data_IF_904672610066
#
_entry.id   IF_904672610066
#
_cell.length_a   1.000
_cell.length_b   1.000
_cell.length_c   1.000
_cell.angle_alpha   90.00
_cell.angle_beta   90.00
_cell.angle_gamma   90.00
#
_symmetry.space_group_name_H-M   'P 1'
#
loop_
_entity.id
_entity.type
_entity.pdbx_description
1 polymer ?
#
# COMPACT_ATOMS: atom_id res chain seq x y z
N UNK A 1 -59.67 25.66 14.14
CA UNK A 1 -60.16 24.81 14.82
C UNK A 1 -59.29 23.53 14.36
N UNK A 2 -58.54 22.24 15.46
CA UNK A 2 -58.49 21.25 14.91
C UNK A 2 -59.37 20.28 14.47
N UNK A 3 -58.50 19.74 13.86
CA UNK A 3 -59.31 18.85 12.82
C UNK A 3 -58.48 17.10 13.64
N UNK A 4 -59.56 16.63 13.84
CA UNK A 4 -58.98 15.05 14.58
C UNK A 4 -59.49 14.49 13.24
N UNK A 5 -58.54 12.77 12.83
CA UNK A 5 -58.80 12.05 12.02
C UNK A 5 -58.98 10.48 12.62
N UNK A 6 -59.57 9.70 11.83
CA UNK A 6 -59.89 8.20 12.86
C UNK A 6 -58.18 7.76 12.98
N UNK A 7 -57.63 7.16 13.65
CA UNK A 7 -56.92 6.30 13.51
C UNK A 7 -56.32 5.18 12.34
N UNK A 8 -57.24 4.55 12.27
CA UNK A 8 -57.40 3.61 11.34
C UNK A 8 -57.98 3.38 10.04
N UNK A 9 -59.07 4.65 9.52
CA UNK A 9 -59.70 4.83 8.44
C UNK A 9 -59.40 5.88 8.04
N UNK A 10 -58.43 6.77 8.49
CA UNK A 10 -58.37 7.86 8.06
C UNK A 10 -59.16 8.98 7.62
N UNK A 11 -60.55 8.87 7.74
CA UNK A 11 -61.96 9.50 7.91
C UNK A 11 -61.40 10.62 8.51
N UNK A 12 -61.87 11.45 8.41
CA UNK A 12 -61.94 13.10 9.10
C UNK A 12 -63.48 12.76 10.16
N UNK A 13 -63.13 13.38 11.51
CA UNK A 13 -64.51 12.88 12.60
C UNK A 13 -64.80 14.33 12.51
N UNK A 14 -65.93 14.87 12.69
CA UNK A 14 -66.23 16.37 13.35
C UNK A 14 -66.14 16.13 15.23
N UNK A 15 -66.31 17.08 15.86
CA UNK A 15 -65.23 17.57 17.33
C UNK A 15 -66.86 16.83 18.34
N UNK A 16 -68.33 16.31 17.72
CA UNK A 16 -68.88 15.71 18.91
C UNK A 16 -69.38 14.50 18.64
N UNK A 17 -68.60 13.63 17.81
CA UNK A 17 -68.79 12.36 17.81
C UNK A 17 -67.87 11.49 18.35
N UNK A 18 -68.21 10.46 19.30
CA UNK A 18 -67.54 9.71 20.28
C UNK A 18 -67.04 8.22 19.92
N UNK A 19 -67.63 7.88 18.39
CA UNK A 19 -67.08 6.96 17.24
C UNK A 19 -66.80 7.42 15.93
N UNK A 20 -65.85 6.60 15.10
CA UNK A 20 -65.91 6.77 13.79
C UNK A 20 -67.10 7.01 13.32
N UNK A 21 -67.72 6.99 12.40
CA UNK A 21 -68.88 6.76 11.35
C UNK A 21 -68.69 5.53 10.54
N UNK A 22 -67.34 5.66 9.81
CA UNK A 22 -67.20 4.62 8.94
C UNK A 22 -66.74 3.04 9.45
N UNK A 23 -66.15 2.97 10.59
CA UNK A 23 -65.39 1.58 11.40
C UNK A 23 -65.51 1.33 12.55
N UNK A 24 -66.05 2.78 13.68
CA UNK A 24 -66.74 2.15 15.24
C UNK A 24 -65.43 2.57 15.75
N UNK A 25 -64.53 2.99 16.00
CA UNK A 25 -62.97 2.74 16.30
C UNK A 25 -63.11 4.34 17.03
N UNK A 26 -62.48 4.25 18.24
CA UNK A 26 -62.81 5.41 19.44
C UNK A 26 -61.09 6.19 19.05
N UNK A 27 -60.28 5.97 18.60
CA UNK A 27 -58.80 6.53 18.66
C UNK A 27 -58.94 7.00 17.74
N UNK A 28 -58.32 8.79 18.14
CA UNK A 28 -58.54 9.76 17.41
C UNK A 28 -56.93 9.83 17.21
N UNK A 29 -56.35 11.30 16.14
CA UNK A 29 -55.45 11.63 15.86
C UNK A 29 -55.70 12.99 15.53
N UNK A 30 -55.45 13.83 16.19
CA UNK A 30 -55.14 15.49 16.34
C UNK A 30 -54.01 16.13 15.43
N UNK A 31 -54.34 16.68 14.56
CA UNK A 31 -52.86 17.32 13.78
C UNK A 31 -52.22 18.45 14.60
N UNK A 32 -51.03 18.34 14.52
CA UNK A 32 -50.11 19.57 15.53
C UNK A 32 -50.29 20.67 14.91
N UNK A 33 -50.36 21.56 15.54
CA UNK A 33 -50.47 22.62 15.84
C UNK A 33 -49.47 23.66 14.70
N UNK A 34 -49.68 24.14 13.64
CA UNK A 34 -48.84 25.11 12.11
C UNK A 34 -47.84 25.41 12.89
N UNK A 35 -46.28 25.13 12.30
CA UNK A 35 -45.25 25.22 13.06
C UNK A 35 -45.61 27.33 12.56
N UNK A 36 -44.63 27.83 13.53
CA UNK A 36 -44.72 29.24 13.84
C UNK A 36 -44.01 29.56 12.08
N UNK A 37 -43.69 30.94 11.97
CA UNK A 37 -42.90 30.94 10.91
C UNK A 37 -41.24 31.39 11.48
N UNK A 38 -40.72 30.88 10.46
CA UNK A 38 -38.91 30.60 10.80
C UNK A 38 -37.99 32.08 10.49
N UNK A 39 -37.24 31.63 11.19
CA UNK A 39 -36.12 33.51 10.90
C UNK A 39 -35.25 32.60 9.70
N UNK A 40 -35.15 33.65 9.07
CA UNK A 40 -34.31 33.96 7.60
C UNK A 40 -32.26 33.95 7.94
N UNK A 41 -32.47 32.44 7.62
CA UNK A 41 -30.73 32.96 7.72
C UNK A 41 -29.84 32.43 6.37
N UNK A 42 -29.07 33.54 5.89
CA UNK A 42 -27.97 33.49 4.73
C UNK A 42 -27.42 32.38 4.32
N UNK A 43 -27.61 31.37 4.20
CA UNK A 43 -26.30 30.28 3.71
C UNK A 43 -25.10 30.35 2.74
N UNK A 44 -24.18 30.69 2.53
CA UNK A 44 -22.84 30.62 2.09
C UNK A 44 -22.94 29.08 1.48
N UNK A 45 -22.84 28.63 0.35
CA UNK A 45 -22.42 27.13 0.03
C UNK A 45 -20.99 27.17 -0.63
N UNK A 46 -20.78 26.65 0.40
CA UNK A 46 -19.41 26.15 -0.01
C UNK A 46 -18.87 24.77 -1.21
N UNK A 47 -18.70 25.16 -2.40
CA UNK A 47 -18.46 23.95 -2.92
C UNK A 47 -17.36 23.15 -2.82
N UNK A 48 -17.45 21.86 -1.97
CA UNK A 48 -16.12 21.12 -1.97
C UNK A 48 -16.60 20.01 -2.81
N UNK A 49 -15.66 20.50 -3.82
CA UNK A 49 -15.90 19.38 -5.12
C UNK A 49 -14.99 18.12 -4.67
N UNK A 50 -16.20 17.12 -4.79
CA UNK A 50 -15.90 15.60 -3.81
C UNK A 50 -14.75 15.26 -5.10
N UNK A 51 -13.80 14.85 -3.98
CA UNK A 51 -12.46 13.91 -4.76
C UNK A 51 -12.90 12.85 -5.94
N UNK A 52 -12.31 12.72 -6.67
CA UNK A 52 -12.57 11.41 -8.05
C UNK A 52 -11.60 10.56 -7.32
N UNK A 53 -12.48 9.12 -6.91
CA UNK A 53 -11.29 7.79 -6.42
C UNK A 53 -11.55 7.13 -7.88
N UNK A 54 -9.48 7.35 -7.86
CA UNK A 54 -9.81 5.92 -8.79
C UNK A 54 -9.06 4.82 -8.25
N UNK A 55 -10.10 3.78 -8.55
CA UNK A 55 -9.24 2.32 -8.31
C UNK A 55 -7.95 2.14 -8.73
N UNK A 56 -7.07 1.71 -8.06
CA UNK A 56 -5.44 1.32 -8.83
C UNK A 56 -5.18 -0.19 -8.36
N UNK A 57 -5.20 -1.36 -8.87
CA UNK A 57 -4.65 -2.71 -8.34
C UNK A 57 -3.27 -1.69 -8.07
N UNK A 58 -3.00 -2.26 -6.20
CA UNK A 58 -1.47 -2.25 -6.12
C UNK A 58 -1.01 -3.67 -5.60
N UNK A 59 -0.18 -4.47 -6.40
CA UNK A 59 0.23 -5.40 -5.83
C UNK A 59 1.08 -4.88 -4.41
N UNK A 60 0.67 -4.81 -3.44
CA UNK A 60 1.31 -4.50 -1.91
C UNK A 60 2.33 -5.61 -1.49
N UNK A 61 3.54 -5.65 -1.21
CA UNK A 61 4.10 -6.55 -0.29
C UNK A 61 3.26 -6.67 0.92
N UNK A 62 2.72 -7.42 0.90
CA UNK A 62 2.27 -8.29 2.44
C UNK A 62 2.90 -8.35 3.40
N UNK A 63 3.17 -8.14 4.65
CA UNK A 63 4.02 -8.47 5.32
C UNK A 63 3.95 -9.60 5.42
N UNK A 64 4.99 -10.49 5.65
CA UNK A 64 5.05 -11.70 5.19
C UNK A 64 5.30 -11.96 6.27
N UNK A 65 4.34 -13.22 7.84
CA UNK A 65 4.36 -13.40 8.63
C UNK A 65 4.79 -15.28 8.49
N UNK A 66 4.88 -15.79 7.28
CA UNK A 66 5.47 -16.71 6.93
C UNK A 66 5.95 -16.48 5.91
N UNK A 67 7.25 -17.55 5.26
CA UNK A 67 7.74 -17.61 4.02
C UNK A 67 7.25 -18.70 3.31
N UNK A 68 7.17 -17.95 2.16
CA UNK A 68 6.88 -18.18 0.86
C UNK A 68 7.62 -19.71 0.45
N UNK A 69 8.60 -20.20 1.05
CA UNK A 69 9.23 -21.52 1.17
C UNK A 69 9.07 -22.29 2.22
N UNK A 70 7.80 -23.48 1.34
CA UNK A 70 7.25 -24.86 2.09
C UNK A 70 8.76 -25.55 2.79
N UNK A 71 7.78 -26.00 4.01
CA UNK A 71 8.63 -26.90 5.13
C UNK A 71 9.12 -28.17 4.70
N UNK A 72 7.98 -28.09 3.98
CA UNK A 72 7.70 -30.06 3.16
C UNK A 72 9.29 -30.20 2.09
N UNK A 73 9.08 -28.80 1.42
CA UNK A 73 10.65 -29.30 0.74
C UNK A 73 11.69 -29.06 1.35
N UNK A 74 11.72 -27.94 1.67
CA UNK A 74 12.89 -28.27 2.70
C UNK A 74 13.59 -28.85 3.79
N UNK A 75 12.63 -29.41 4.09
CA UNK A 75 13.08 -31.21 4.75
C UNK A 75 13.43 -32.32 3.61
N UNK A 76 12.78 -32.00 2.42
CA UNK A 76 13.29 -33.66 1.77
C UNK A 76 14.74 -32.59 1.05
N UNK A 77 14.63 -31.90 0.89
CA UNK A 77 16.06 -31.50 0.22
C UNK A 77 17.17 -31.44 1.76
N UNK A 78 17.47 -31.57 2.69
CA UNK A 78 17.53 -32.23 3.71
C UNK A 78 17.84 -33.07 3.74
N UNK A 79 17.12 -34.24 3.27
CA UNK A 79 17.01 -35.80 3.52
C UNK A 79 18.12 -36.18 2.50
N UNK A 80 17.52 -35.98 1.03
CA UNK A 80 17.69 -36.14 -0.31
C UNK A 80 19.43 -35.35 -0.90
N UNK A 81 19.63 -34.40 0.10
CA UNK A 81 20.97 -33.52 -0.66
C UNK A 81 21.30 -32.37 0.77
N UNK A 82 20.95 -32.89 1.49
CA UNK A 82 21.50 -32.39 2.91
C UNK A 82 23.21 -32.32 3.47
N UNK A 83 23.78 -33.27 2.97
CA UNK A 83 25.28 -33.16 3.17
C UNK A 83 26.04 -32.40 2.16
N UNK A 84 25.48 -31.69 0.87
CA UNK A 84 25.54 -30.69 -0.15
C UNK A 84 24.99 -29.48 0.39
N UNK A 85 24.64 -29.21 1.95
CA UNK A 85 24.04 -27.98 2.12
C UNK A 85 22.71 -27.44 1.16
N UNK A 86 22.09 -28.30 0.14
CA UNK A 86 20.58 -28.17 -0.87
C UNK A 86 19.50 -27.06 0.05
N UNK A 87 19.70 -27.49 0.92
CA UNK A 87 18.38 -27.11 2.09
C UNK A 87 18.54 -25.40 2.81
N UNK A 88 19.92 -25.15 2.84
CA UNK A 88 20.54 -23.66 2.75
C UNK A 88 20.05 -22.83 1.67
N UNK A 89 20.60 -23.50 0.72
CA UNK A 89 20.44 -22.54 -0.71
C UNK A 89 18.58 -22.69 -1.33
N UNK A 90 17.66 -23.77 -1.07
CA UNK A 90 15.99 -23.38 -1.08
C UNK A 90 15.93 -22.07 -0.22
N UNK A 91 16.69 -21.84 1.03
CA UNK A 91 15.64 -21.03 1.33
C UNK A 91 16.78 -19.47 1.85
N UNK A 92 17.01 -19.28 0.48
CA UNK A 92 17.89 -17.91 0.33
C UNK A 92 18.84 -17.49 1.47
N UNK A 93 19.50 -18.81 2.00
CA UNK A 93 21.16 -18.61 2.80
C UNK A 93 21.77 -18.89 2.11
N UNK A 94 22.46 -18.14 1.21
CA UNK A 94 23.16 -18.95 0.42
C UNK A 94 24.78 -18.88 0.95
N UNK A 95 25.29 -17.60 1.63
CA UNK A 95 26.25 -17.26 2.42
C UNK A 95 26.46 -18.64 3.52
N UNK A 96 25.86 -19.23 4.15
CA UNK A 96 25.73 -19.78 4.95
C UNK A 96 25.53 -21.20 4.44
N UNK A 97 24.81 -21.25 3.08
CA UNK A 97 25.00 -22.77 2.16
C UNK A 97 26.47 -23.30 1.80
N UNK A 98 26.64 -22.22 1.12
CA UNK A 98 28.32 -21.87 0.34
C UNK A 98 29.36 -22.63 1.44
N UNK A 99 29.72 -21.56 2.98
CA UNK A 99 30.15 -22.15 4.26
C UNK A 99 30.00 -23.75 4.56
N UNK A 100 28.62 -23.69 4.28
CA UNK A 100 28.41 -25.69 4.67
C UNK A 100 28.80 -26.42 3.85
N UNK A 101 28.58 -26.30 2.68
CA UNK A 101 29.25 -26.92 1.40
C UNK A 101 30.88 -27.15 1.40
N UNK A 102 31.51 -25.86 1.83
CA UNK A 102 33.21 -25.81 1.73
C UNK A 102 33.62 -26.43 2.91
N UNK A 103 32.65 -26.60 4.34
CA UNK A 103 33.60 -27.32 5.06
C UNK A 103 32.72 -28.89 5.44
N UNK A 104 31.84 -29.50 3.99
CA UNK A 104 31.22 -30.50 4.35
C UNK A 104 30.79 -30.70 5.14
N UNK A 105 29.16 -29.44 5.57
CA UNK A 105 28.88 -29.86 6.84
C UNK A 105 28.74 -29.91 7.98
N UNK A 106 30.42 -29.50 8.46
CA UNK A 106 31.31 -29.88 9.62
C UNK A 106 31.14 -31.19 10.41
N UNK A 107 31.66 -32.16 9.14
CA UNK A 107 31.74 -33.64 9.72
C UNK A 107 30.08 -34.67 9.63
N UNK A 108 29.16 -34.01 9.22
CA UNK A 108 27.73 -34.90 9.42
C UNK A 108 27.23 -34.01 10.41
N UNK A 109 27.76 -33.53 11.64
CA UNK A 109 26.92 -32.49 12.50
C UNK A 109 26.00 -32.11 12.25
N UNK A 110 26.60 -30.59 11.43
CA UNK A 110 25.83 -29.37 11.36
C UNK A 110 24.50 -30.39 9.91
N UNK A 111 24.78 -31.63 9.41
CA UNK A 111 23.67 -32.23 9.00
C UNK A 111 22.86 -32.76 9.78
N UNK A 112 22.92 -33.15 10.86
CA UNK A 112 21.78 -33.29 11.48
C UNK A 112 21.25 -32.47 12.50
N UNK A 113 22.27 -31.29 12.67
CA UNK A 113 21.71 -30.01 13.70
C UNK A 113 20.32 -29.92 12.90
N UNK A 114 20.56 -29.36 11.33
CA UNK A 114 19.65 -28.86 10.30
C UNK A 114 18.41 -29.74 10.30
N UNK A 115 18.85 -31.15 10.22
CA UNK A 115 17.46 -31.79 10.25
C UNK A 115 16.73 -32.11 11.45
N UNK A 116 17.18 -31.95 12.34
CA UNK A 116 16.55 -32.02 13.73
C UNK A 116 15.34 -30.46 14.21
N UNK A 117 16.47 -29.25 13.45
CA UNK A 117 15.83 -27.98 13.39
C UNK A 117 14.85 -27.45 12.36
N UNK A 118 15.04 -28.59 11.10
CA UNK A 118 13.59 -28.26 10.22
C UNK A 118 12.76 -29.09 10.73
N UNK A 119 12.96 -30.50 11.29
CA UNK A 119 12.00 -31.49 11.64
C UNK A 119 10.60 -30.54 12.88
N UNK A 120 11.39 -29.89 13.63
CA UNK A 120 11.10 -29.07 14.86
C UNK A 120 10.47 -28.01 14.05
N UNK A 121 10.75 -27.84 12.99
CA UNK A 121 9.97 -26.47 12.08
C UNK A 121 9.91 -25.02 13.10
N UNK A 122 11.73 -24.79 13.78
CA UNK A 122 12.76 -23.66 14.01
C UNK A 122 13.49 -23.34 13.02
N UNK A 123 13.20 -24.28 12.12
CA UNK A 123 14.15 -23.48 10.59
C UNK A 123 13.70 -21.91 9.99
N UNK A 124 14.32 -20.94 9.87
CA UNK A 124 13.93 -19.83 9.19
C UNK A 124 15.03 -19.34 7.96
N UNK A 125 13.90 -18.72 6.90
CA UNK A 125 14.28 -18.17 5.50
C UNK A 125 15.34 -17.07 6.02
N UNK A 126 15.79 -16.35 5.43
CA UNK A 126 16.86 -15.38 5.02
C UNK A 126 16.03 -14.27 5.83
N UNK A 127 15.12 -13.94 5.34
CA UNK A 127 13.86 -12.78 6.05
C UNK A 127 13.73 -13.45 7.46
N UNK A 128 14.48 -14.44 8.66
CA UNK A 128 13.65 -15.02 9.70
C UNK A 128 12.38 -15.61 9.79
N UNK A 129 11.84 -15.47 8.60
CA UNK A 129 10.21 -16.17 9.00
C UNK A 129 10.27 -17.60 8.95
N UNK A 130 9.57 -18.11 9.52
CA UNK A 130 9.08 -19.60 9.25
C UNK A 130 8.77 -20.48 8.38
N UNK A 131 9.19 -21.49 7.88
CA UNK A 131 8.54 -22.11 7.09
C UNK A 131 7.17 -22.89 6.76
N UNK A 132 6.44 -22.87 5.61
CA UNK A 132 5.43 -22.92 5.66
C UNK A 132 4.83 -24.59 5.50
N UNK A 133 4.34 -25.01 6.74
CA UNK A 133 3.99 -26.49 7.14
C UNK A 133 2.96 -26.72 5.82
N UNK A 134 2.32 -26.36 5.75
CA UNK A 134 0.86 -26.79 5.07
C UNK A 134 0.02 -25.88 4.19
N UNK A 135 -0.34 -25.84 3.13
CA UNK A 135 -0.81 -25.25 2.17
C UNK A 135 -1.27 -23.70 2.46
N UNK A 136 -1.16 -23.15 0.74
CA UNK A 136 -1.34 -21.91 0.35
C UNK A 136 -1.33 -20.68 1.32
N UNK A 137 -0.42 -19.40 0.60
CA UNK A 137 -0.83 -18.24 1.61
C UNK A 137 -1.81 -17.69 1.38
N UNK A 138 -2.88 -17.24 2.38
CA UNK A 138 -4.09 -16.68 2.20
C UNK A 138 -3.93 -15.79 1.87
N UNK A 139 -4.53 -14.98 0.51
CA UNK A 139 -4.04 -13.81 -0.31
C UNK A 139 -5.63 -13.23 0.70
N UNK A 140 -5.25 -12.35 1.84
CA UNK A 140 -6.57 -11.63 2.50
C UNK A 140 -6.74 -10.32 1.98
N UNK A 141 -7.44 -10.00 1.17
CA UNK A 141 -7.58 -8.40 0.55
C UNK A 141 -8.08 -7.62 1.94
N UNK A 142 -6.69 -6.92 2.36
CA UNK A 142 -7.41 -6.22 3.53
C UNK A 142 -7.32 -4.46 2.97
N UNK A 143 -8.57 -4.29 3.32
CA UNK A 143 -8.10 -2.51 3.37
C UNK A 143 -7.73 -1.99 4.24
N UNK A 144 -6.42 -1.09 3.28
CA UNK A 144 -5.30 -0.41 3.95
C UNK A 144 -5.28 1.05 3.96
N UNK A 145 -5.64 1.94 4.86
CA UNK A 145 -5.35 3.15 5.10
C UNK A 145 -3.64 3.25 4.34
N UNK A 146 -3.46 3.36 3.66
CA UNK A 146 -1.83 3.88 3.29
C UNK A 146 -2.00 4.90 2.93
N UNK A 147 -1.26 5.61 3.38
CA UNK A 147 -0.31 6.91 2.72
C UNK A 147 -0.10 7.30 0.99
N UNK A 148 -0.62 7.61 -0.18
CA UNK A 148 -0.68 7.61 -0.96
C UNK A 148 0.94 7.35 -1.51
N UNK A 149 1.78 6.24 -1.75
CA UNK A 149 3.41 5.97 -1.99
C UNK A 149 2.99 6.41 -3.46
N UNK A 150 4.16 7.43 -3.74
CA UNK A 150 4.07 8.33 -4.75
C UNK A 150 4.00 7.34 -6.20
N UNK A 151 3.93 6.80 -7.30
CA UNK A 151 4.73 5.94 -8.08
C UNK A 151 5.21 6.48 -8.86
N UNK A 152 4.83 8.07 -9.08
CA UNK A 152 5.89 8.78 -9.79
C UNK A 152 5.83 9.97 -9.32
N UNK A 153 6.90 10.51 -9.68
CA UNK A 153 7.79 12.01 -8.80
C UNK A 153 7.25 13.53 -9.21
N UNK A 154 6.69 14.02 -8.56
CA UNK A 154 6.00 15.51 -9.18
C UNK A 154 6.40 16.19 -9.69
N UNK A 155 7.80 16.13 -10.55
CA UNK A 155 9.22 16.46 -10.87
C UNK A 155 8.76 16.11 -12.39
N UNK A 156 8.82 16.95 -13.18
CA UNK A 156 8.78 17.12 -14.83
C UNK A 156 9.77 17.15 -15.09
N UNK A 157 10.09 15.35 -15.82
CA UNK A 157 11.21 15.28 -16.68
C UNK A 157 11.48 16.16 -17.70
N UNK A 158 10.80 17.31 -18.93
CA UNK A 158 11.34 18.03 -19.40
C UNK A 158 12.05 18.92 -18.76
N UNK A 159 11.78 19.46 -17.36
CA UNK A 159 11.87 20.55 -16.76
C UNK A 159 13.73 19.85 -16.20
N UNK A 160 13.94 19.20 -15.81
CA UNK A 160 15.39 18.63 -15.72
C UNK A 160 16.36 18.25 -16.80
N UNK A 161 15.62 17.98 -18.01
CA UNK A 161 16.43 17.75 -19.40
C UNK A 161 16.50 19.50 -19.78
N UNK A 162 15.96 20.54 -19.69
CA UNK A 162 16.07 21.72 -19.68
C UNK A 162 17.31 22.56 -19.04
N UNK A 163 16.73 22.30 -17.62
CA UNK A 163 18.00 22.35 -16.72
C UNK A 163 19.43 21.30 -17.19
N UNK A 164 19.28 20.06 -17.47
CA UNK A 164 20.81 19.42 -17.61
C UNK A 164 21.07 20.17 -19.15
N UNK A 165 20.62 21.14 -19.93
CA UNK A 165 21.26 21.44 -21.28
C UNK A 165 21.64 22.86 -20.59
N UNK A 166 21.20 23.41 -20.31
CA UNK A 166 21.61 24.71 -20.28
C UNK A 166 22.36 25.03 -18.77
N UNK A 167 21.89 24.20 -17.48
CA UNK A 167 22.45 24.33 -16.32
C UNK A 167 23.47 23.39 -15.69
N UNK A 168 23.64 21.99 -16.80
CA UNK A 168 24.55 20.75 -16.48
C UNK A 168 25.78 20.60 -15.76
N UNK A 169 26.43 21.30 -16.39
CA UNK A 169 28.06 21.91 -16.03
C UNK A 169 27.61 22.43 -14.32
N UNK A 170 26.67 22.92 -13.94
CA UNK A 170 26.73 23.38 -12.77
C UNK A 170 25.65 22.19 -11.85
N UNK A 171 25.50 21.38 -12.43
CA UNK A 171 24.92 20.35 -11.83
C UNK A 171 23.46 20.34 -10.98
N UNK A 172 22.53 21.37 -11.89
CA UNK A 172 21.71 22.00 -11.54
C UNK A 172 20.56 20.94 -11.86
N UNK A 173 20.61 19.87 -12.54
CA UNK A 173 19.19 19.15 -12.40
C UNK A 173 19.30 17.96 -11.53
N UNK A 174 20.90 17.51 -11.03
CA UNK A 174 20.46 16.49 -9.85
C UNK A 174 19.31 17.57 -8.49
N UNK A 175 20.07 18.96 -8.41
CA UNK A 175 19.60 19.51 -7.49
C UNK A 175 17.94 19.69 -7.71
N UNK A 176 17.43 19.78 -8.83
CA UNK A 176 16.46 19.68 -9.23
C UNK A 176 15.59 17.86 -8.86
N UNK A 177 16.60 17.20 -8.69
CA UNK A 177 15.87 15.99 -8.40
C UNK A 177 15.93 15.26 -6.79
N UNK A 178 16.45 16.90 -6.30
CA UNK A 178 16.27 16.34 -4.64
C UNK A 178 17.86 16.03 -4.42
N UNK A 179 18.75 15.41 -5.31
CA UNK A 179 20.11 14.40 -5.14
C UNK A 179 20.92 15.80 -5.02
N UNK A 180 21.06 16.63 -3.78
CA UNK A 180 21.95 17.68 -3.14
C UNK A 180 22.89 17.64 -2.64
N UNK A 181 23.09 16.40 -2.14
CA UNK A 181 24.54 15.27 -1.90
C UNK A 181 25.57 15.52 -3.23
N UNK A 182 24.88 14.49 -4.12
CA UNK A 182 24.95 14.37 -5.15
C UNK A 182 25.70 15.50 -5.99
N UNK A 183 24.88 16.22 -6.07
CA UNK A 183 24.84 17.77 -7.19
C UNK A 183 26.02 18.84 -6.38
N UNK A 184 26.41 18.69 -5.15
CA UNK A 184 27.43 19.17 -4.55
C UNK A 184 28.46 18.55 -4.48
N UNK A 185 28.61 17.16 -4.62
CA UNK A 185 29.70 16.66 -5.02
C UNK A 185 30.11 16.60 -6.32
N UNK A 186 29.43 16.75 -7.28
CA UNK A 186 29.25 17.60 -9.18
C UNK A 186 29.82 18.73 -8.84
N UNK A 187 29.33 19.44 -8.19
CA UNK A 187 29.60 21.34 -8.13
C UNK A 187 31.31 20.85 -7.28
N UNK A 188 31.46 20.45 -6.68
CA UNK A 188 33.09 19.94 -6.36
C UNK A 188 33.98 19.91 -6.99
N UNK A 189 33.66 18.36 -7.39
CA UNK A 189 34.49 17.65 -8.46
C UNK A 189 34.46 18.19 -10.17
N UNK A 190 33.59 19.22 -9.94
CA UNK A 190 33.42 20.06 -11.15
C UNK A 190 32.43 19.36 -12.45
N UNK A 191 31.84 18.41 -11.79
CA UNK A 191 31.10 17.26 -12.49
C UNK A 191 31.94 16.64 -13.85
N UNK A 192 33.64 16.17 -13.55
CA UNK A 192 34.30 16.88 -14.60
C UNK A 192 35.01 15.21 -14.71
N UNK A 193 35.45 15.34 -16.58
CA UNK A 193 35.52 16.36 -17.17
C UNK A 193 34.43 16.89 -18.70
N UNK A 194 33.25 17.14 -17.63
CA UNK A 194 32.30 16.57 -18.57
C UNK A 194 31.41 15.25 -18.82
N UNK A 195 32.25 14.16 -18.36
CA UNK A 195 31.69 12.91 -18.66
C UNK A 195 30.49 13.11 -17.65
N UNK A 196 30.39 13.38 -16.81
CA UNK A 196 29.16 13.58 -15.75
C UNK A 196 28.20 14.13 -16.21
N UNK A 197 27.95 14.79 -16.64
CA UNK A 197 27.24 15.93 -17.69
C UNK A 197 26.34 14.86 -18.78
N UNK A 198 27.67 14.60 -19.40
CA UNK A 198 26.71 13.49 -20.71
C UNK A 198 26.15 12.30 -20.29
N UNK A 199 26.60 11.69 -19.18
CA UNK A 199 26.24 10.14 -18.42
C UNK A 199 24.61 10.95 -18.29
N UNK A 200 24.40 11.93 -17.70
CA UNK A 200 23.34 12.80 -16.89
C UNK A 200 22.63 12.87 -18.20
N UNK A 201 22.59 13.52 -19.42
CA UNK A 201 22.19 13.97 -20.26
C UNK A 201 21.48 12.47 -20.92
N UNK A 202 22.23 11.81 -20.89
CA UNK A 202 21.39 10.56 -21.85
C UNK A 202 20.77 10.29 -21.19
N UNK A 203 21.13 9.61 -19.96
CA UNK A 203 20.02 9.03 -18.60
C UNK A 203 18.51 9.53 -18.52
N UNK A 204 18.86 11.21 -18.50
CA UNK A 204 17.45 12.15 -18.56
C UNK A 204 16.93 11.80 -19.67
N UNK A 205 17.15 11.89 -21.18
CA UNK A 205 17.20 11.76 -22.44
C UNK A 205 16.40 10.75 -22.48
N UNK A 206 16.70 9.22 -22.06
CA UNK A 206 16.48 7.86 -21.87
C UNK A 206 15.02 7.60 -21.01
N UNK A 207 14.59 8.64 -20.19
CA UNK A 207 14.02 8.56 -19.40
C UNK A 207 14.08 7.55 -17.78
N UNK A 208 15.54 7.69 -17.97
CA UNK A 208 15.31 6.35 -16.87
C UNK A 208 15.90 7.57 -15.70
N UNK A 209 15.79 8.49 -15.62
CA UNK A 209 16.23 9.48 -14.52
C UNK A 209 15.63 9.50 -13.25
N UNK A 210 15.96 9.33 -11.80
CA UNK A 210 15.24 9.18 -10.84
C UNK A 210 15.33 10.46 -10.20
N UNK A 211 14.49 10.59 -9.08
CA UNK A 211 14.90 11.85 -8.27
C UNK A 211 15.47 11.09 -7.22
N UNK A 212 15.20 12.24 -6.00
CA UNK A 212 16.02 11.27 -4.29
C UNK A 212 15.37 10.20 -3.86
N UNK A 213 13.93 9.83 -4.27
CA UNK A 213 13.15 9.50 -3.79
C UNK A 213 13.19 7.83 -4.67
N UNK A 214 13.80 7.79 -5.56
CA UNK A 214 14.07 6.76 -6.55
C UNK A 214 13.27 6.70 -7.49
N UNK A 215 12.06 7.31 -7.28
CA UNK A 215 10.75 7.66 -8.61
C UNK A 215 11.48 8.20 -9.69
N UNK A 216 10.53 7.90 -10.95
CA UNK A 216 10.98 8.07 -12.07
C UNK A 216 10.39 9.64 -12.74
N UNK A 217 10.44 11.06 -13.39
CA UNK A 217 10.10 11.80 -13.41
C UNK A 217 8.75 12.18 -14.80
N UNK A 218 8.08 12.51 -14.14
CA UNK A 218 6.72 12.79 -14.93
C UNK A 218 7.00 13.29 -15.97
N UNK A 219 7.00 12.18 -17.16
CA UNK A 219 6.79 13.31 -18.40
C UNK A 219 5.74 14.34 -18.63
#
# INVERSE_FOLDING_TARGET
MPVAYCAYCKTRILPNNQKCPSCGSTRFIEDAPSPAPEPQVEYRTVYLEKPVYRTVYVEQPVVRTVSPKSWGVALALCLLGGGWGLHRFYVGKAGSGVMFLLTFGWFGLGWLIDLITIASGNFRDRDGLPLTRLEKPVYRTVYVDQPVVRTVSPKRWGVALVLCLLGGGWGLHRFYAGKVGSGILFLLTFGWFGLGWLIDLITIASGNFRDRDGLPLTR
#
